data_IF_778348843195
#
_entry.id   IF_778348843195
#
_cell.length_a   1.000
_cell.length_b   1.000
_cell.length_c   1.000
_cell.angle_alpha   90.00
_cell.angle_beta   90.00
_cell.angle_gamma   90.00
#
_symmetry.space_group_name_H-M   'P 1'
#
loop_
_entity.id
_entity.type
_entity.pdbx_description
1 polymer ?
#
# COMPACT_ATOMS: atom_id res chain seq x y z
N UNK A 1 -28.42 -16.39 -9.20
CA UNK A 1 -28.11 -15.24 -9.41
C UNK A 1 -28.09 -13.73 -8.69
N UNK A 2 -27.02 -14.36 -7.99
CA UNK A 2 -26.70 -14.00 -6.82
C UNK A 2 -24.47 -13.72 -6.48
N UNK A 3 -23.81 -14.00 -7.62
CA UNK A 3 -22.70 -13.84 -7.88
C UNK A 3 -22.54 -12.83 -8.83
N UNK A 4 -22.71 -11.94 -9.44
CA UNK A 4 -22.94 -11.11 -10.69
C UNK A 4 -23.07 -9.79 -9.68
N UNK A 5 -23.65 -9.91 -8.09
CA UNK A 5 -23.86 -8.51 -7.62
C UNK A 5 -22.31 -8.27 -6.59
N UNK A 6 -21.95 -9.29 -6.28
CA UNK A 6 -21.27 -8.93 -5.06
C UNK A 6 -19.61 -8.45 -5.72
N UNK A 7 -19.30 -9.16 -7.05
CA UNK A 7 -18.06 -8.61 -7.85
C UNK A 7 -18.38 -6.71 -8.13
N UNK A 8 -19.60 -6.89 -8.56
CA UNK A 8 -19.89 -5.35 -8.85
C UNK A 8 -19.91 -4.56 -7.36
N UNK A 9 -20.19 -5.08 -6.20
CA UNK A 9 -20.05 -3.51 -5.34
C UNK A 9 -18.51 -3.64 -4.79
N UNK A 10 -17.60 -4.98 -4.70
CA UNK A 10 -15.58 -4.72 -4.64
C UNK A 10 -15.23 -3.77 -5.45
N UNK A 11 -15.50 -4.21 -7.34
CA UNK A 11 -14.78 -3.54 -8.12
C UNK A 11 -15.40 -1.64 -7.92
N UNK A 12 -16.88 -1.70 -7.42
CA UNK A 12 -17.13 -0.06 -7.05
C UNK A 12 -16.52 0.21 -5.65
N UNK A 13 -16.30 -0.61 -4.79
CA UNK A 13 -15.73 -0.18 -3.76
C UNK A 13 -14.34 0.46 -3.76
N UNK A 14 -13.41 -0.52 -4.79
CA UNK A 14 -12.01 -0.33 -5.43
C UNK A 14 -12.19 0.64 -5.72
N UNK A 15 -13.14 1.12 -7.05
CA UNK A 15 -13.05 2.21 -7.66
C UNK A 15 -12.78 3.34 -6.89
N UNK A 16 -13.66 3.08 -5.93
CA UNK A 16 -14.05 4.49 -5.12
C UNK A 16 -13.14 5.00 -3.90
N UNK A 17 -12.05 3.72 -3.52
CA UNK A 17 -11.33 4.24 -2.92
C UNK A 17 -10.02 4.62 -4.33
N UNK A 18 -9.85 4.20 -5.47
CA UNK A 18 -8.85 4.69 -6.11
C UNK A 18 -9.47 5.82 -6.67
N UNK A 19 -10.24 6.08 -6.98
CA UNK A 19 -11.49 7.68 -7.16
C UNK A 19 -10.80 8.72 -6.23
N UNK A 20 -10.82 8.39 -4.93
CA UNK A 20 -10.25 9.26 -3.83
C UNK A 20 -8.97 9.58 -3.98
N UNK A 21 -8.09 8.51 -4.52
CA UNK A 21 -6.50 8.73 -4.68
C UNK A 21 -6.03 9.76 -5.97
N UNK A 22 -6.98 9.69 -6.85
CA UNK A 22 -6.66 10.20 -8.16
C UNK A 22 -7.29 11.93 -7.76
N UNK A 23 -8.06 12.34 -6.85
CA UNK A 23 -8.47 13.85 -7.11
C UNK A 23 -7.76 14.46 -6.04
N UNK A 24 -6.53 14.21 -5.28
CA UNK A 24 -5.49 14.94 -4.29
C UNK A 24 -4.83 15.31 -5.10
N UNK A 25 -3.90 14.35 -6.04
CA UNK A 25 -2.25 15.07 -6.80
C UNK A 25 -2.54 16.37 -7.36
N UNK A 26 -3.10 17.56 -8.23
CA UNK A 26 -3.69 18.93 -7.70
C UNK A 26 -3.56 19.52 -6.59
N UNK A 27 -4.26 19.42 -5.28
CA UNK A 27 -4.03 19.70 -4.13
C UNK A 27 -3.11 19.98 -3.35
N UNK A 28 -1.67 18.92 -3.11
CA UNK A 28 -0.63 18.59 -2.40
C UNK A 28 0.44 20.08 -2.64
N UNK A 29 0.36 20.84 -4.22
CA UNK A 29 1.32 21.68 -4.71
C UNK A 29 0.67 22.72 -3.55
N UNK A 30 -0.63 22.96 -3.25
CA UNK A 30 -0.83 24.30 -2.74
C UNK A 30 -0.77 24.04 -1.31
N UNK A 31 -0.33 23.53 -0.45
CA UNK A 31 -0.31 24.07 1.20
C UNK A 31 1.24 24.67 1.94
N UNK A 32 0.55 25.66 2.11
CA UNK A 32 1.71 26.62 2.66
C UNK A 32 2.63 25.58 3.69
N UNK A 33 4.18 25.63 3.27
CA UNK A 33 5.08 25.20 4.38
C UNK A 33 4.94 25.78 5.92
N UNK A 34 4.30 24.60 6.28
CA UNK A 34 4.83 24.62 7.54
C UNK A 34 6.11 23.61 7.81
N UNK A 35 6.79 24.86 8.05
CA UNK A 35 8.58 24.85 9.26
C UNK A 35 9.09 23.54 9.38
N UNK A 36 10.16 23.18 8.24
CA UNK A 36 10.68 22.55 7.95
C UNK A 36 11.83 22.22 9.15
N UNK A 37 11.89 21.83 9.92
CA UNK A 37 12.53 21.65 11.00
C UNK A 37 13.35 20.05 10.70
N UNK A 38 12.93 18.75 9.76
CA UNK A 38 13.80 17.86 9.57
C UNK A 38 13.25 17.21 8.23
N UNK A 39 14.14 17.17 7.60
CA UNK A 39 14.15 15.85 6.54
C UNK A 39 14.08 16.12 5.25
N UNK A 40 14.64 16.51 4.13
CA UNK A 40 14.65 15.89 2.82
C UNK A 40 14.94 14.34 2.41
N UNK A 41 14.60 13.99 2.06
CA UNK A 41 15.24 12.54 1.36
C UNK A 41 15.69 12.59 0.07
N UNK A 42 16.76 11.46 -0.37
CA UNK A 42 17.46 12.08 -1.60
C UNK A 42 16.67 10.64 -2.50
N UNK A 43 16.52 10.22 -3.36
CA UNK A 43 16.31 8.92 -4.00
C UNK A 43 16.93 8.11 -4.98
N UNK A 44 16.73 7.46 -5.25
CA UNK A 44 18.01 6.83 -6.35
C UNK A 44 18.57 7.30 -7.53
N UNK A 45 17.35 8.32 -7.64
CA UNK A 45 17.48 9.15 -9.29
C UNK A 45 18.27 10.49 -8.65
N UNK A 46 18.65 10.67 -7.97
CA UNK A 46 19.12 11.95 -7.09
C UNK A 46 17.80 13.25 -6.83
N UNK A 47 16.68 12.69 -6.92
CA UNK A 47 15.84 13.90 -6.84
C UNK A 47 15.11 13.68 -5.11
N UNK A 48 15.34 15.28 -5.01
CA UNK A 48 15.23 15.58 -3.45
C UNK A 48 13.38 15.80 -3.25
N UNK A 49 13.42 15.05 -2.12
CA UNK A 49 11.64 14.74 -2.13
C UNK A 49 11.65 14.78 -0.73
N UNK A 50 10.49 16.12 -0.07
CA UNK A 50 10.40 16.45 1.49
C UNK A 50 9.64 14.82 2.11
N UNK A 51 10.27 14.30 3.22
CA UNK A 51 9.98 13.48 3.45
C UNK A 51 8.35 13.30 3.75
N UNK A 52 7.60 14.59 4.04
CA UNK A 52 6.30 14.27 4.30
C UNK A 52 5.51 13.82 3.42
N UNK A 53 5.86 13.83 2.09
CA UNK A 53 5.64 13.82 0.56
C UNK A 53 5.75 12.08 0.47
N UNK A 54 7.02 11.53 0.94
CA UNK A 54 7.46 9.76 1.14
C UNK A 54 6.48 9.84 2.08
N UNK A 55 6.41 10.12 3.32
CA UNK A 55 5.92 8.98 4.17
C UNK A 55 3.77 9.29 3.31
N UNK A 56 3.25 10.74 2.86
CA UNK A 56 2.26 10.43 2.76
C UNK A 56 2.18 9.22 1.40
N UNK A 57 2.83 8.91 0.51
CA UNK A 57 3.03 7.98 -0.59
C UNK A 57 3.14 6.33 0.00
N UNK A 58 4.04 6.32 1.23
CA UNK A 58 4.08 4.98 1.89
C UNK A 58 2.77 4.79 2.58
N UNK A 59 2.20 5.76 3.33
CA UNK A 59 0.94 5.77 3.98
C UNK A 59 -0.04 4.65 3.00
N UNK A 60 -0.29 5.94 1.70
CA UNK A 60 -1.50 5.44 0.50
C UNK A 60 -0.97 3.85 0.23
N UNK A 61 0.48 3.61 -0.06
CA UNK A 61 0.53 2.07 -0.41
C UNK A 61 0.24 0.95 0.72
N UNK A 62 0.65 0.79 1.71
CA UNK A 62 -0.06 0.24 3.22
C UNK A 62 -1.76 0.39 3.00
N UNK A 63 -2.13 1.50 2.95
CA UNK A 63 -3.61 1.00 3.00
C UNK A 63 -4.11 0.37 1.90
N UNK A 64 -3.63 0.39 0.91
CA UNK A 64 -4.20 0.28 -0.53
C UNK A 64 -4.11 -1.25 -0.43
N UNK A 65 -3.15 -2.06 0.21
CA UNK A 65 -2.55 -3.49 0.70
C UNK A 65 -3.52 -3.71 1.59
N UNK A 66 -3.93 -3.49 2.68
CA UNK A 66 -4.82 -3.24 3.26
C UNK A 66 -6.11 -3.71 2.84
N UNK A 67 -6.40 -2.75 2.30
CA UNK A 67 -7.61 -3.08 1.42
C UNK A 67 -7.67 -4.35 0.75
N UNK A 68 -7.15 -4.64 -0.05
CA UNK A 68 -6.58 -6.08 -0.80
C UNK A 68 -6.84 -6.92 -0.04
N UNK A 69 -5.92 -7.13 0.85
CA UNK A 69 -5.86 -8.27 2.02
C UNK A 69 -7.14 -8.46 2.53
N UNK A 70 -7.97 -7.41 2.64
CA UNK A 70 -9.26 -7.76 3.31
C UNK A 70 -10.12 -8.21 2.52
N UNK A 71 -9.95 -8.72 1.24
CA UNK A 71 -10.72 -8.90 0.21
C UNK A 71 -9.74 -10.56 -0.14
N UNK A 72 -8.63 -10.56 0.02
CA UNK A 72 -8.08 -11.62 0.37
C UNK A 72 -8.30 -12.75 1.18
N UNK A 73 -8.89 -12.74 2.28
CA UNK A 73 -8.99 -13.44 3.53
C UNK A 73 -9.98 -13.38 3.35
N UNK A 74 -11.14 -13.15 2.85
CA UNK A 74 -12.86 -13.56 2.87
C UNK A 74 -12.24 -14.74 1.71
N UNK A 75 -11.29 -15.29 0.84
CA UNK A 75 -11.23 -16.13 0.10
C UNK A 75 -10.41 -17.38 0.43
N UNK A 76 -9.10 -17.42 1.37
CA UNK A 76 -8.38 -18.49 1.66
C UNK A 76 -8.37 -18.41 2.95
N UNK A 77 -8.90 -17.21 3.66
CA UNK A 77 -8.64 -17.47 5.41
C UNK A 77 -7.50 -18.10 6.02
N UNK A 78 -6.30 -17.18 5.88
CA UNK A 78 -5.08 -17.51 6.71
C UNK A 78 -4.25 -16.57 7.57
N UNK A 79 -4.26 -17.20 8.32
CA UNK A 79 -3.83 -16.32 9.99
C UNK A 79 -2.73 -15.61 9.49
N UNK A 80 -1.73 -15.87 8.63
CA UNK A 80 -0.72 -14.93 7.88
C UNK A 80 -1.22 -13.50 7.33
N UNK A 81 -2.66 -13.60 6.78
CA UNK A 81 -3.39 -12.10 5.99
C UNK A 81 -3.12 -10.97 7.96
N UNK A 82 -3.53 -11.41 8.58
CA UNK A 82 -3.76 -10.65 9.93
C UNK A 82 -2.71 -10.44 10.07
N UNK A 83 -1.26 -11.38 10.37
CA UNK A 83 0.05 -10.85 10.43
C UNK A 83 0.64 -9.48 9.66
N UNK A 84 0.20 -9.86 8.18
CA UNK A 84 0.60 -8.95 7.33
C UNK A 84 -0.08 -7.74 7.29
N UNK A 85 -1.57 -7.15 7.80
CA UNK A 85 -2.05 -6.39 7.95
C UNK A 85 -1.49 -5.32 9.35
N UNK A 86 -1.38 -6.34 10.17
CA UNK A 86 -0.59 -5.57 11.34
C UNK A 86 0.37 -5.06 10.84
N UNK A 87 1.50 -5.54 10.46
CA UNK A 87 2.70 -5.10 10.18
C UNK A 87 2.49 -3.75 9.15
N UNK A 88 1.42 -3.85 7.93
CA UNK A 88 1.12 -2.34 6.99
C UNK A 88 0.55 -1.56 7.90
N UNK A 89 0.04 -2.18 9.30
CA UNK A 89 -0.20 -0.59 10.12
C UNK A 89 0.53 -0.10 10.42
N UNK A 90 1.66 -0.85 11.47
CA UNK A 90 2.75 0.19 11.71
C UNK A 90 4.09 0.53 11.12
N UNK A 91 3.33 0.15 9.60
CA UNK A 91 4.19 0.81 8.60
C UNK A 91 3.65 2.34 7.73
N UNK A 92 1.92 2.18 8.22
CA UNK A 92 1.52 2.97 7.94
C UNK A 92 1.53 4.17 8.82
N UNK A 93 1.99 4.00 10.43
CA UNK A 93 1.86 4.49 11.54
C UNK A 93 3.47 5.49 11.36
N UNK A 94 4.31 4.81 10.55
CA UNK A 94 5.74 4.87 10.79
C UNK A 94 5.67 6.25 9.32
N UNK A 95 5.14 5.82 8.77
CA UNK A 95 5.14 6.62 7.84
C UNK A 95 4.23 8.17 8.07
N UNK A 96 3.00 7.85 8.75
CA UNK A 96 2.31 9.15 9.23
C UNK A 96 3.07 9.89 9.96
N UNK A 97 4.42 9.63 10.39
CA UNK A 97 5.10 10.60 11.48
C UNK A 97 6.46 10.52 11.08
N UNK A 98 6.15 10.43 9.84
CA UNK A 98 7.58 10.76 8.85
C UNK A 98 9.25 9.68 9.29
N UNK A 99 8.34 8.81 9.65
CA UNK A 99 9.42 7.69 10.52
C UNK A 99 9.90 6.77 8.67
N UNK A 100 10.19 7.36 8.24
CA UNK A 100 10.54 6.59 6.64
C UNK A 100 11.61 5.34 6.64
N UNK A 101 12.29 5.27 7.42
CA UNK A 101 13.49 3.98 7.60
C UNK A 101 12.55 3.10 8.17
N UNK A 102 11.83 3.29 9.24
CA UNK A 102 11.35 1.97 9.67
C UNK A 102 10.02 2.21 9.26
N UNK A 103 9.31 2.76 8.56
CA UNK A 103 8.09 2.41 7.46
C UNK A 103 8.41 1.71 6.52
N UNK A 104 9.61 1.85 6.00
CA UNK A 104 10.27 0.88 4.44
C UNK A 104 10.34 -0.36 5.23
N UNK A 105 11.05 -0.80 6.45
CA UNK A 105 11.19 -2.05 7.15
C UNK A 105 10.11 -2.77 7.73
N UNK A 106 9.02 -2.55 8.09
CA UNK A 106 7.66 -3.06 8.41
C UNK A 106 7.10 -3.25 6.80
N UNK A 107 6.94 -2.42 6.35
CA UNK A 107 6.58 -2.77 4.67
C UNK A 107 7.24 -3.89 3.94
N UNK A 108 8.45 -3.73 4.14
CA UNK A 108 9.51 -4.69 3.19
C UNK A 108 9.07 -6.32 3.96
N UNK A 109 8.76 -6.51 5.76
CA UNK A 109 8.40 -7.64 6.12
C UNK A 109 6.94 -8.11 5.53
N UNK A 110 6.24 -7.17 5.81
CA UNK A 110 4.77 -7.34 4.61
C UNK A 110 4.75 -7.90 3.42
N UNK A 111 5.40 -7.54 2.83
CA UNK A 111 5.73 -7.94 1.26
C UNK A 111 6.23 -9.08 1.20
N UNK A 112 7.08 -9.68 1.83
CA UNK A 112 7.51 -10.77 1.58
C UNK A 112 6.30 -11.53 2.19
N UNK A 113 5.51 -11.52 3.05
CA UNK A 113 4.63 -12.39 3.86
C UNK A 113 3.68 -12.69 3.34
N UNK A 114 3.15 -11.46 2.24
CA UNK A 114 2.08 -11.20 1.24
C UNK A 114 2.77 -12.26 -0.09
N UNK A 115 3.81 -11.96 -0.32
CA UNK A 115 4.41 -12.88 -1.72
C UNK A 115 4.24 -14.32 -1.47
N UNK A 116 4.93 -14.74 0.03
CA UNK A 116 4.66 -16.01 0.69
C UNK A 116 2.99 -16.57 0.47
N UNK A 117 2.23 -16.03 0.71
CA UNK A 117 0.86 -16.40 0.58
C UNK A 117 0.23 -16.56 -0.57
N UNK A 118 0.48 -15.87 -1.60
CA UNK A 118 0.49 -15.67 -2.78
C UNK A 118 1.47 -16.89 -3.31
N UNK A 119 1.99 -17.37 -3.40
CA UNK A 119 3.12 -18.28 -3.92
C UNK A 119 1.97 -19.79 -2.97
N UNK A 120 1.43 -19.81 -1.66
CA UNK A 120 0.99 -21.08 -1.32
C UNK A 120 -0.48 -21.04 -1.71
N UNK A 121 -1.32 -20.21 -2.51
CA UNK A 121 -2.22 -20.03 -2.61
C UNK A 121 -2.94 -20.12 -3.65
N UNK A 122 -1.79 -19.64 -4.77
CA UNK A 122 -1.99 -18.99 -6.03
C UNK A 122 -3.42 -19.81 -6.79
N UNK A 123 -3.46 -20.95 -6.35
CA UNK A 123 -4.64 -21.96 -7.37
C UNK A 123 -6.07 -21.77 -6.88
N UNK A 124 -6.18 -21.19 -5.85
CA UNK A 124 -7.44 -20.81 -4.77
C UNK A 124 -7.50 -19.27 -4.91
N UNK A 125 -6.76 -18.50 -5.39
CA UNK A 125 -6.81 -16.90 -5.30
C UNK A 125 -7.82 -16.83 -7.22
N UNK A 126 -8.65 -15.71 -6.88
CA UNK A 126 -9.11 -15.11 -8.15
C UNK A 126 -7.91 -14.53 -8.92
N UNK A 127 -8.24 -15.00 -10.26
CA UNK A 127 -6.62 -14.27 -10.89
C UNK A 127 -7.34 -12.97 -11.52
N UNK A 128 -8.40 -12.11 -10.93
CA UNK A 128 -8.04 -10.83 -10.51
C UNK A 128 -7.61 -10.22 -9.96
N UNK A 129 -8.00 -10.96 -8.22
CA UNK A 129 -7.51 -10.38 -7.44
C UNK A 129 -5.90 -10.76 -6.81
N UNK A 130 -5.53 -11.80 -7.47
CA UNK A 130 -4.09 -12.07 -7.58
C UNK A 130 -3.20 -10.98 -8.33
N UNK A 131 -3.57 -10.44 -9.65
CA UNK A 131 -3.39 -9.52 -10.69
C UNK A 131 -2.73 -8.24 -9.80
N UNK A 132 -4.36 -7.88 -8.83
CA UNK A 132 -4.37 -6.40 -8.22
C UNK A 132 -3.24 -6.46 -7.13
N UNK A 133 -3.38 -7.50 -6.48
CA UNK A 133 -2.14 -7.84 -5.16
C UNK A 133 -1.14 -7.94 -6.37
N UNK A 134 -0.45 -8.50 -6.99
CA UNK A 134 1.14 -8.67 -7.94
C UNK A 134 1.15 -7.01 -8.21
N UNK A 135 0.06 -6.34 -8.70
CA UNK A 135 0.31 -4.87 -9.32
C UNK A 135 0.86 -4.09 -8.17
N UNK A 136 0.17 -4.05 -7.29
CA UNK A 136 0.07 -2.90 -5.56
C UNK A 136 1.97 -4.00 -5.22
N UNK A 137 1.75 -4.95 -5.15
CA UNK A 137 3.34 -5.31 -4.47
C UNK A 137 4.46 -4.71 -5.57
N UNK A 138 4.13 -5.05 -6.40
CA UNK A 138 5.54 -4.56 -7.39
C UNK A 138 5.20 -2.68 -7.13
N UNK A 139 4.44 -2.35 -7.07
CA UNK A 139 4.29 -0.56 -6.86
C UNK A 139 5.20 -0.18 -5.36
N UNK A 140 4.60 -1.36 -4.50
CA UNK A 140 5.67 -1.16 -3.09
C UNK A 140 7.06 -1.41 -3.01
N UNK A 141 7.34 -2.47 -4.35
CA UNK A 141 9.00 -2.42 -4.22
C UNK A 141 9.87 -1.91 -4.70
N UNK A 142 8.66 -1.12 -5.98
CA UNK A 142 9.43 0.26 -6.45
C UNK A 142 9.69 1.53 -5.68
N UNK A 143 8.69 1.42 -4.78
CA UNK A 143 8.75 2.72 -3.80
C UNK A 143 10.16 2.40 -3.06
N UNK A 144 9.80 1.07 -2.48
CA UNK A 144 10.96 1.03 -1.48
C UNK A 144 12.47 1.11 -1.94
N UNK A 145 12.60 1.13 -3.41
CA UNK A 145 14.24 0.74 -4.06
C UNK A 145 14.62 2.45 -4.48
N UNK A 146 12.98 2.94 -4.47
CA UNK A 146 13.61 4.50 -4.65
C UNK A 146 13.81 4.72 -3.77
N UNK A 147 13.37 5.05 -2.58
CA UNK A 147 13.70 5.95 -1.12
C UNK A 147 14.29 4.61 -0.11
N UNK A 148 14.61 3.63 -0.50
CA UNK A 148 15.94 3.11 0.87
C UNK A 148 17.29 3.42 0.47
#
# INVERSE_FOLDING_TARGET
MIIKNQKFMLSVLLASMLLVSMAFVPAVTAQPEKELADGFIIDSNGQITPKSVVGELGENICDGLIAALWVLDEVIDDDRIEDAQDELSEAADAFRNNNISRGMDYLDFALNTIWDILYDWVSQIPSWLYNELVDLLNEAEDFIDQYS
#
